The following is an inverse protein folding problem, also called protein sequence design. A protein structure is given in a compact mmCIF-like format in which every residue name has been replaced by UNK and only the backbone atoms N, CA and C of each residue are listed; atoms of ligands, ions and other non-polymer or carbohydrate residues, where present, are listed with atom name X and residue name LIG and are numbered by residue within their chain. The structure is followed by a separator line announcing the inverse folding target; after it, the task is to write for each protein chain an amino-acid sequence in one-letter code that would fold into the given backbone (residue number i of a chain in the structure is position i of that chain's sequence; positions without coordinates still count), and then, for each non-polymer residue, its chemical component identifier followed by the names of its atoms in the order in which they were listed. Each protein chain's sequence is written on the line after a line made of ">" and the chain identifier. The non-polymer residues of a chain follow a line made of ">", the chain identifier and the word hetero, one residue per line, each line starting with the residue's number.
data_IF_658839722001
#
_entry.id   IF_658839722001
#
_cell.length_a   1.000
_cell.length_b   1.000
_cell.length_c   1.000
_cell.angle_alpha   90.00
_cell.angle_beta   90.00
_cell.angle_gamma   90.00
#
_symmetry.space_group_name_H-M   'P 1'
#
loop_
_entity.id
_entity.type
_entity.pdbx_description
1 polymer ?
#
# COMPACT_ATOMS: atom_id res chain seq x y z
N UNK A 1 -8.47 -23.51 23.13
CA UNK A 1 -9.96 -22.64 23.31
C UNK A 1 -9.93 -21.11 22.42
N UNK A 2 -8.28 -20.59 22.37
CA UNK A 2 -8.87 -19.34 21.66
C UNK A 2 -8.36 -19.38 20.56
N UNK A 3 -7.97 -20.00 20.02
CA UNK A 3 -7.49 -19.81 18.42
C UNK A 3 -8.61 -20.44 16.99
N UNK A 4 -9.62 -20.67 17.17
CA UNK A 4 -10.46 -21.54 16.49
C UNK A 4 -11.57 -20.26 15.92
N UNK A 5 -11.94 -19.08 16.96
CA UNK A 5 -12.97 -18.38 16.51
C UNK A 5 -12.76 -16.68 15.59
N UNK A 6 -10.99 -16.65 15.79
CA UNK A 6 -10.89 -15.47 15.43
C UNK A 6 -10.10 -15.66 14.20
N UNK A 7 -9.93 -17.07 13.60
CA UNK A 7 -9.12 -17.34 12.24
C UNK A 7 -10.33 -17.53 10.67
N UNK A 8 -11.69 -17.53 11.46
CA UNK A 8 -12.79 -17.57 10.55
C UNK A 8 -13.48 -16.05 10.13
N UNK A 9 -13.70 -15.56 10.96
CA UNK A 9 -14.34 -14.14 11.04
C UNK A 9 -13.40 -13.32 10.05
N UNK A 10 -12.18 -12.57 10.81
CA UNK A 10 -11.43 -11.96 10.68
C UNK A 10 -11.18 -11.73 9.17
N UNK A 11 -10.43 -13.02 8.61
CA UNK A 11 -10.08 -13.04 7.49
C UNK A 11 -10.70 -13.21 6.12
N UNK A 12 -11.92 -13.48 6.40
CA UNK A 12 -13.15 -13.59 4.96
C UNK A 12 -13.59 -12.05 5.04
N UNK A 13 -13.74 -11.70 5.88
CA UNK A 13 -14.05 -9.91 5.91
C UNK A 13 -13.02 -8.71 4.96
N UNK A 14 -11.75 -9.27 5.51
CA UNK A 14 -10.69 -8.71 4.90
C UNK A 14 -10.17 -8.83 3.36
N UNK A 15 -10.35 -10.06 2.88
CA UNK A 15 -10.09 -11.36 1.83
C UNK A 15 -11.72 -10.42 0.97
N UNK A 16 -12.66 -10.27 1.46
CA UNK A 16 -14.08 -9.56 0.57
C UNK A 16 -13.60 -7.98 0.78
N UNK A 17 -13.80 -7.37 1.48
CA UNK A 17 -12.93 -6.20 1.42
C UNK A 17 -11.73 -5.71 0.26
N UNK A 18 -10.49 -6.78 0.26
CA UNK A 18 -9.78 -6.46 -0.70
C UNK A 18 -10.03 -6.79 -2.20
N UNK A 19 -11.20 -7.26 -2.49
CA UNK A 19 -11.92 -8.15 -3.87
C UNK A 19 -12.83 -7.43 -4.05
N UNK A 20 -13.75 -6.23 -3.33
CA UNK A 20 -13.86 -5.20 -3.44
C UNK A 20 -13.32 -4.03 -3.75
N UNK A 21 -12.07 -4.25 -3.00
CA UNK A 21 -10.95 -2.75 -3.71
C UNK A 21 -10.50 -3.23 -4.56
N UNK A 22 -10.38 -4.32 -5.19
CA UNK A 22 -9.76 -4.44 -6.24
C UNK A 22 -10.32 -4.85 -7.41
N UNK A 23 -11.45 -4.87 -7.38
CA UNK A 23 -12.90 -5.05 -8.55
C UNK A 23 -13.17 -3.35 -8.86
N UNK A 24 -12.75 -2.89 -7.67
CA UNK A 24 -13.66 -1.21 -8.02
C UNK A 24 -12.09 -0.46 -8.56
N UNK A 25 -11.05 -0.71 -8.66
CA UNK A 25 -9.93 -0.29 -9.74
C UNK A 25 -9.81 -0.87 -10.67
N UNK A 26 -10.16 -1.83 -11.15
CA UNK A 26 -10.04 -2.40 -12.48
C UNK A 26 -11.23 -1.36 -13.27
N UNK A 27 -12.12 -0.75 -13.19
CA UNK A 27 -13.17 -0.19 -13.92
C UNK A 27 -12.36 1.13 -14.92
N UNK A 28 -11.38 1.73 -14.02
CA UNK A 28 -10.83 3.08 -14.26
C UNK A 28 -9.30 2.91 -13.89
N UNK A 29 -8.56 2.79 -14.44
CA UNK A 29 -6.79 2.07 -14.56
C UNK A 29 -6.12 3.03 -15.30
N UNK A 30 -5.54 4.15 -14.10
CA UNK A 30 -4.13 5.19 -14.62
C UNK A 30 -3.10 4.05 -14.09
N UNK A 31 -2.37 3.79 -15.11
CA UNK A 31 -0.65 3.34 -14.89
C UNK A 31 -0.02 4.18 -14.87
N UNK A 32 1.22 4.14 -13.80
CA UNK A 32 2.10 5.32 -13.76
C UNK A 32 2.92 5.50 -14.84
N UNK A 33 3.34 6.43 -15.91
CA UNK A 33 4.67 6.04 -16.78
C UNK A 33 5.39 6.78 -16.67
N UNK A 34 5.89 7.76 -15.46
CA UNK A 34 7.09 8.67 -15.54
C UNK A 34 8.11 7.30 -14.88
N UNK A 35 8.98 6.63 -15.85
CA UNK A 35 9.85 5.86 -15.42
C UNK A 35 11.29 6.75 -14.08
N UNK A 36 11.25 7.56 -14.07
CA UNK A 36 11.98 7.55 -13.09
C UNK A 36 11.40 7.82 -11.95
N UNK A 37 10.00 8.12 -11.76
CA UNK A 37 8.92 7.92 -10.63
C UNK A 37 8.76 6.27 -9.78
N UNK A 38 8.70 5.60 -11.07
CA UNK A 38 8.51 4.55 -10.91
C UNK A 38 9.59 3.83 -10.83
N UNK A 39 10.31 4.38 -10.61
CA UNK A 39 12.32 3.80 -10.19
C UNK A 39 12.34 3.77 -8.58
N UNK A 40 12.05 5.14 -8.64
CA UNK A 40 12.19 6.04 -7.41
C UNK A 40 10.96 5.11 -6.26
N UNK A 41 9.96 4.66 -6.50
CA UNK A 41 8.80 4.13 -5.85
C UNK A 41 9.19 2.45 -5.69
N UNK A 42 9.76 2.10 -6.89
CA UNK A 42 10.49 0.61 -6.48
C UNK A 42 11.76 0.31 -5.80
N UNK A 43 11.99 1.30 -5.67
CA UNK A 43 13.42 0.92 -4.58
C UNK A 43 13.22 1.22 -3.47
N UNK A 44 12.45 2.35 -3.14
CA UNK A 44 11.41 2.69 -2.16
C UNK A 44 10.85 1.22 -1.12
N UNK A 45 10.33 0.30 -2.30
CA UNK A 45 9.49 -0.50 -1.80
C UNK A 45 10.43 -1.93 -1.92
N UNK A 46 11.24 -1.84 -2.44
CA UNK A 46 12.21 -2.81 -2.23
C UNK A 46 13.38 -2.91 -1.22
N UNK A 47 13.56 -1.89 -0.42
CA UNK A 47 13.96 -1.32 0.63
C UNK A 47 13.24 -1.84 1.95
N UNK A 48 11.56 -1.54 1.65
CA UNK A 48 10.79 -1.81 2.73
C UNK A 48 10.69 -3.05 2.63
N UNK A 49 10.61 -4.22 1.67
CA UNK A 49 10.45 -5.25 1.66
C UNK A 49 12.19 -6.11 2.71
N UNK A 50 13.32 -5.63 2.75
CA UNK A 50 14.37 -5.86 2.87
C UNK A 50 14.37 -5.92 4.58
N UNK A 51 13.35 -4.33 5.13
CA UNK A 51 13.37 -4.41 6.45
C UNK A 51 12.31 -5.16 7.28
N UNK A 52 11.44 -5.13 6.37
CA UNK A 52 10.34 -6.69 6.58
C UNK A 52 10.89 -7.72 6.86
N UNK A 53 11.73 -8.27 5.97
CA UNK A 53 12.05 -9.84 5.94
C UNK A 53 13.37 -9.65 7.86
N UNK A 54 13.84 -8.47 7.54
CA UNK A 54 14.44 -8.22 9.33
C UNK A 54 13.81 -8.65 10.19
N UNK A 55 12.32 -7.50 10.12
CA UNK A 55 11.28 -8.10 11.19
C UNK A 55 10.86 -9.41 11.76
N UNK A 56 11.28 -10.56 10.47
CA UNK A 56 10.52 -11.56 10.48
C UNK A 56 12.19 -12.44 11.58
N UNK A 57 13.01 -12.45 11.00
CA UNK A 57 14.06 -12.65 11.77
C UNK A 57 14.35 -12.45 12.99
N UNK A 58 13.80 -10.88 13.62
CA UNK A 58 13.96 -10.48 14.65
C UNK A 58 13.07 -11.19 15.71
N UNK A 59 12.11 -11.33 15.01
CA UNK A 59 10.85 -12.56 15.36
C UNK A 59 11.01 -13.75 16.15
N UNK A 60 11.70 -14.51 14.76
CA UNK A 60 12.38 -15.66 15.16
C UNK A 60 13.39 -15.69 16.15
N UNK A 61 14.44 -14.89 15.77
CA UNK A 61 15.46 -14.74 16.94
C UNK A 61 14.73 -14.51 18.47
N UNK A 62 13.80 -14.17 18.78
CA UNK A 62 13.52 -14.04 20.27
C UNK A 62 13.54 -12.76 20.31
N UNK A 63 13.78 -11.40 19.64
CA UNK A 63 13.91 -10.11 19.86
C UNK A 63 13.29 -9.12 20.73
N UNK A 64 13.26 -8.16 21.75
CA UNK A 64 12.64 -7.32 22.19
C UNK A 64 11.22 -6.99 21.31
N UNK A 65 10.25 -7.06 21.77
CA UNK A 65 9.32 -6.67 21.74
C UNK A 65 9.01 -4.95 20.78
N UNK A 66 9.53 -4.21 22.22
CA UNK A 66 9.70 -3.31 21.93
C UNK A 66 10.53 -2.45 20.60
N UNK A 67 11.23 -3.43 20.55
CA UNK A 67 12.82 -3.25 19.32
C UNK A 67 11.59 -3.33 18.03
N UNK A 68 11.12 -4.48 17.51
CA UNK A 68 10.21 -5.18 16.62
C UNK A 68 9.11 -4.40 16.43
N UNK A 69 8.05 -3.98 17.21
CA UNK A 69 7.45 -2.71 16.97
C UNK A 69 8.00 -1.80 16.43
N UNK A 70 9.26 -1.04 17.04
CA UNK A 70 9.51 0.28 16.44
C UNK A 70 9.90 0.17 14.62
N UNK A 71 10.66 -1.23 14.61
CA UNK A 71 11.01 -1.68 13.32
C UNK A 71 10.04 -1.69 11.88
N UNK A 72 8.23 -2.23 12.55
CA UNK A 72 7.26 -2.53 11.91
C UNK A 72 6.31 -1.21 11.60
N UNK A 73 6.76 -0.39 12.67
CA UNK A 73 6.30 0.52 12.42
C UNK A 73 6.76 1.95 11.37
N UNK A 74 8.45 1.67 11.55
CA UNK A 74 9.48 2.38 10.16
C UNK A 74 9.13 1.35 8.76
N UNK A 75 8.95 0.42 8.79
CA UNK A 75 8.21 -0.15 7.36
C UNK A 75 6.73 0.40 7.27
N UNK A 76 5.62 0.15 7.93
CA UNK A 76 4.27 0.87 7.36
C UNK A 76 4.63 2.19 7.33
N UNK A 77 5.25 3.29 7.81
CA UNK A 77 5.64 4.39 7.23
C UNK A 77 6.14 4.79 5.81
N UNK A 78 7.09 3.42 5.53
CA UNK A 78 8.09 3.60 4.48
C UNK A 78 6.86 3.22 3.04
N UNK A 79 6.22 1.99 3.71
CA UNK A 79 5.50 1.61 2.47
C UNK A 79 4.78 2.79 2.37
N UNK A 80 3.67 3.70 3.29
CA UNK A 80 2.45 4.32 3.13
C UNK A 80 3.16 5.98 2.33
N UNK A 81 4.27 5.99 3.00
CA UNK A 81 4.96 7.04 2.00
C UNK A 81 4.88 6.77 0.56
N UNK A 82 5.44 5.77 -0.02
CA UNK A 82 5.81 5.04 -1.02
C UNK A 82 3.87 4.90 -2.07
N UNK A 83 3.10 4.34 -1.46
CA UNK A 83 2.04 4.70 -1.73
C UNK A 83 1.33 6.55 -1.85
N UNK A 84 1.62 7.27 -1.17
CA UNK A 84 1.28 8.61 -1.00
C UNK A 84 2.35 9.08 -2.21
N UNK A 85 3.40 8.48 -2.42
CA UNK A 85 3.87 9.26 -3.90
C UNK A 85 3.43 8.69 -5.09
N UNK A 86 3.70 7.23 -5.00
CA UNK A 86 2.70 6.86 -6.80
C UNK A 86 1.31 7.41 -6.50
N UNK A 87 0.13 7.79 -5.98
CA UNK A 87 -0.88 8.55 -6.02
C UNK A 87 -0.95 9.69 -6.23
N UNK A 88 0.33 10.46 -5.88
CA UNK A 88 0.32 12.26 -6.43
C UNK A 88 1.15 12.21 -7.79
N UNK A 89 2.01 11.30 -7.82
CA UNK A 89 2.74 11.32 -8.97
C UNK A 89 1.41 10.69 -10.05
N UNK A 90 0.71 10.21 -9.86
CA UNK A 90 -0.74 9.45 -10.88
C UNK A 90 -1.60 10.36 -10.99
N UNK A 91 -1.77 11.27 -9.68
CA UNK A 91 -2.41 12.68 -9.82
C UNK A 91 -2.16 13.58 -11.52
N UNK A 92 -0.98 14.01 -10.84
CA UNK A 92 0.46 15.32 -11.64
C UNK A 92 0.14 14.48 -13.32
N UNK A 93 0.21 13.04 -13.31
CA UNK A 93 -0.16 13.02 -14.71
C UNK A 93 -1.41 12.66 -15.79
N UNK A 94 -2.32 12.70 -14.82
CA UNK A 94 -3.59 12.48 -15.05
C UNK A 94 -4.08 14.35 -14.99
N UNK A 95 -3.45 15.34 -14.73
CA UNK A 95 -3.59 16.82 -14.52
C UNK A 95 -3.07 16.90 -15.90
N UNK A 96 -1.87 16.82 -16.12
CA UNK A 96 -1.35 17.05 -17.25
C UNK A 96 -1.51 16.67 -18.69
N UNK A 97 -1.82 15.30 -18.58
CA UNK A 97 -2.11 15.01 -19.86
C UNK A 97 -4.01 15.20 -20.57
N UNK A 98 -4.74 15.78 -19.52
CA UNK A 98 -5.95 16.08 -20.11
C UNK A 98 -6.58 15.39 -20.78
N UNK A 99 -6.71 14.13 -20.30
CA UNK A 99 -7.23 12.82 -20.35
C UNK A 99 -8.63 12.60 -20.23
N UNK A 100 -9.72 12.44 -20.68
CA UNK A 100 -11.04 12.50 -21.04
C UNK A 100 -12.01 11.76 -19.78
N UNK A 101 -11.02 11.22 -19.23
CA UNK A 101 -11.33 10.80 -17.75
C UNK A 101 -10.77 11.04 -16.37
N UNK A 102 -10.40 12.00 -16.62
CA UNK A 102 -9.14 12.79 -15.36
C UNK A 102 -9.42 12.71 -14.07
N UNK A 103 -11.66 13.20 -14.23
CA UNK A 103 -12.21 13.86 -12.88
C UNK A 103 -12.17 11.96 -12.30
N UNK A 104 -12.72 11.41 -13.11
CA UNK A 104 -12.92 10.04 -12.73
C UNK A 104 -11.75 9.01 -11.98
N UNK A 105 -11.03 9.33 -12.76
CA UNK A 105 -9.33 8.68 -12.35
C UNK A 105 -8.91 9.45 -10.71
N UNK A 106 -9.21 10.83 -11.11
CA UNK A 106 -8.90 11.53 -9.72
C UNK A 106 -9.72 11.87 -8.38
N UNK A 107 -10.92 11.47 -8.82
CA UNK A 107 -11.76 10.94 -7.37
C UNK A 107 -11.51 9.64 -7.11
N UNK A 108 -11.39 8.62 -7.86
CA UNK A 108 -10.71 7.48 -6.88
C UNK A 108 -9.17 7.45 -6.47
N UNK A 109 -8.17 8.25 -7.33
CA UNK A 109 -6.73 8.45 -6.76
C UNK A 109 -7.59 9.31 -5.12
N UNK A 110 -8.15 10.12 -4.84
CA UNK A 110 -8.36 10.92 -3.85
C UNK A 110 -9.23 9.41 -2.86
N UNK A 111 -9.88 8.61 -3.05
CA UNK A 111 -9.99 7.82 -2.66
C UNK A 111 -9.35 6.90 -1.70
N UNK A 112 -8.19 6.43 -3.19
CA UNK A 112 -7.43 5.59 -2.52
C UNK A 112 -6.58 6.53 -1.22
N UNK A 113 -6.42 7.52 -1.63
CA UNK A 113 -5.67 8.63 -0.54
C UNK A 113 -5.94 8.35 1.35
N UNK A 114 -7.51 8.33 0.87
CA UNK A 114 -8.17 8.96 2.34
C UNK A 114 -8.33 7.73 2.77
N UNK A 115 -7.67 6.41 2.15
CA UNK A 115 -7.98 4.65 2.60
C UNK A 115 -6.99 4.92 3.39
N UNK A 116 -5.33 5.25 2.98
CA UNK A 116 -4.55 5.54 4.04
C UNK A 116 -4.12 6.31 5.15
N UNK A 117 -4.78 6.87 5.16
CA UNK A 117 -5.41 7.81 6.20
C UNK A 117 -5.84 6.77 7.66
#
# INVERSE_FOLDING_TARGET
>A
MWSAHWRSAGWCAWSRSLSVLIMATKKIAHVLSDEEQIEAIAKRIKRAQGQLGAVARMLEEGRNCEEIVTQMSAVSKAVNTAAFTLISASLKECIVEGKTNSDAVTAQLQKLFLSLA
#
